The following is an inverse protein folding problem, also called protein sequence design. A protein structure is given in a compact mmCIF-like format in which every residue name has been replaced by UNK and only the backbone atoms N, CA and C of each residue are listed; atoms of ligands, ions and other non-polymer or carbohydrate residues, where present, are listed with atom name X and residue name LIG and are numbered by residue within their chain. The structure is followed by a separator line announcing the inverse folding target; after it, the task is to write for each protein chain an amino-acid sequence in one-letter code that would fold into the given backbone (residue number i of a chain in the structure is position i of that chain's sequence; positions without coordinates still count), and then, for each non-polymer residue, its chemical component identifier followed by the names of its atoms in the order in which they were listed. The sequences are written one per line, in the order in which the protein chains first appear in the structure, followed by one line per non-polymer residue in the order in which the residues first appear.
data_IF_125003199913
#
_entry.id   IF_125003199913
#
_cell.length_a   1.000
_cell.length_b   1.000
_cell.length_c   1.000
_cell.angle_alpha   90.00
_cell.angle_beta   90.00
_cell.angle_gamma   90.00
#
_symmetry.space_group_name_H-M   'P 1'
#
loop_
_entity.id
_entity.type
_entity.pdbx_description
1 polymer ?
#
# COMPACT_ATOMS: atom_id res chain seq x y z
N UNK A 1 -8.63 -21.82 -7.68
CA UNK A 1 -9.29 -20.32 -7.10
C UNK A 1 -8.08 -19.86 -7.17
N UNK A 2 -8.27 -18.42 -7.98
CA UNK A 2 -7.14 -17.42 -8.14
C UNK A 2 -7.38 -16.97 -6.77
N UNK A 3 -5.96 -16.78 -5.51
CA UNK A 3 -6.07 -15.79 -5.20
C UNK A 3 -5.65 -14.72 -5.35
N UNK A 4 -6.63 -13.57 -5.58
CA UNK A 4 -6.23 -12.21 -5.73
C UNK A 4 -5.53 -12.11 -4.62
N UNK A 5 -4.57 -11.10 -4.92
CA UNK A 5 -3.37 -10.53 -4.06
C UNK A 5 -4.00 -9.59 -3.17
N UNK A 6 -4.64 -8.85 -3.81
CA UNK A 6 -5.54 -7.64 -2.99
C UNK A 6 -6.06 -8.38 -1.43
N UNK A 7 -6.99 -9.40 -2.01
CA UNK A 7 -7.80 -10.04 -0.75
C UNK A 7 -6.35 -10.36 0.55
N UNK A 8 -5.37 -11.16 0.14
CA UNK A 8 -4.21 -11.09 0.78
C UNK A 8 -3.85 -9.95 1.95
N UNK A 9 -3.75 -8.76 1.03
CA UNK A 9 -3.77 -7.85 1.79
C UNK A 9 -4.30 -6.28 2.64
N UNK A 10 -5.52 -7.27 2.45
CA UNK A 10 -6.72 -6.21 3.01
C UNK A 10 -6.37 -5.89 4.85
N UNK A 11 -5.64 -6.84 5.47
CA UNK A 11 -4.70 -6.97 6.91
C UNK A 11 -4.22 -5.79 6.97
N UNK A 12 -3.49 -4.81 5.56
CA UNK A 12 -2.92 -4.12 6.10
C UNK A 12 -3.61 -2.61 6.67
N UNK A 13 -5.01 -2.76 6.29
CA UNK A 13 -5.73 -1.73 6.02
C UNK A 13 -5.22 -0.94 7.77
N UNK A 14 -5.47 0.37 8.11
CA UNK A 14 -5.05 0.96 9.02
C UNK A 14 -3.71 0.58 9.71
N UNK A 15 -3.11 -0.24 8.78
CA UNK A 15 -1.54 0.23 9.32
C UNK A 15 -0.40 1.00 8.58
N UNK A 16 0.49 0.89 9.05
CA UNK A 16 1.78 2.12 8.54
C UNK A 16 2.51 0.88 7.52
N UNK A 17 3.04 0.95 6.56
CA UNK A 17 3.61 0.20 5.41
C UNK A 17 4.57 0.83 4.64
N UNK A 18 5.51 0.41 4.14
CA UNK A 18 6.24 1.27 2.89
C UNK A 18 5.67 0.30 1.95
N UNK A 19 5.48 1.02 0.59
CA UNK A 19 4.94 0.05 -0.77
C UNK A 19 6.19 1.15 -1.45
N UNK A 20 6.62 -0.43 -2.53
CA UNK A 20 7.81 -0.42 -3.54
C UNK A 20 7.20 -0.25 -4.53
N UNK A 21 7.36 0.36 -5.26
CA UNK A 21 7.02 1.01 -6.97
C UNK A 21 7.74 1.57 -7.80
N UNK A 22 8.13 0.88 -8.91
CA UNK A 22 9.40 1.63 -9.94
C UNK A 22 10.30 2.21 -9.05
N UNK A 23 11.16 1.12 -8.18
CA UNK A 23 12.46 1.83 -8.08
C UNK A 23 11.75 3.03 -6.63
N UNK A 24 10.86 3.48 -6.73
CA UNK A 24 10.46 4.42 -5.27
C UNK A 24 9.72 3.56 -4.06
N UNK A 25 10.49 3.79 -2.90
CA UNK A 25 9.88 3.39 -1.35
C UNK A 25 9.05 4.51 -0.78
N UNK A 26 8.06 4.41 -0.91
CA UNK A 26 6.85 5.35 0.11
C UNK A 26 6.40 4.81 1.43
N UNK A 27 6.87 5.53 2.85
CA UNK A 27 6.42 5.44 3.89
C UNK A 27 4.89 5.70 4.23
N UNK A 28 3.75 5.10 4.31
CA UNK A 28 2.56 5.78 4.08
C UNK A 28 1.79 4.54 5.42
N UNK A 29 0.73 5.58 6.02
CA UNK A 29 -0.14 4.64 6.83
C UNK A 29 -1.65 4.14 5.13
N UNK A 30 -1.85 3.15 5.78
CA UNK A 30 -2.64 2.88 4.54
C UNK A 30 -4.08 2.52 4.94
N UNK A 31 -5.02 3.48 4.07
CA UNK A 31 -5.89 3.97 4.56
C UNK A 31 -7.07 2.97 3.83
N UNK A 32 -7.11 2.31 2.40
CA UNK A 32 -7.54 1.58 1.98
C UNK A 32 -7.22 0.48 0.97
N UNK A 33 -7.51 -0.66 0.75
CA UNK A 33 -6.93 -1.45 -0.49
C UNK A 33 -8.27 -1.79 -1.42
N UNK A 34 -8.18 -1.72 -2.50
CA UNK A 34 -8.97 -2.20 -3.45
C UNK A 34 -8.78 -3.15 -4.48
N UNK A 35 -9.45 -4.11 -5.40
CA UNK A 35 -8.50 -4.57 -6.22
C UNK A 35 -7.61 -3.66 -7.27
N UNK A 36 -7.37 -2.72 -7.28
CA UNK A 36 -7.49 -1.96 -8.63
C UNK A 36 -6.27 -0.62 -8.27
N UNK A 37 -6.34 -0.55 -6.41
CA UNK A 37 -6.01 0.42 -5.97
C UNK A 37 -5.41 0.42 -4.45
N UNK A 38 -4.21 1.15 -4.22
CA UNK A 38 -3.81 1.25 -2.83
C UNK A 38 -4.20 2.69 -2.11
N UNK A 39 -4.98 3.37 -1.51
CA UNK A 39 -5.44 4.49 -1.00
C UNK A 39 -4.39 4.66 0.46
N UNK A 40 -3.52 5.38 0.50
CA UNK A 40 -2.76 5.98 1.89
C UNK A 40 -1.98 7.14 1.82
N UNK A 41 -1.97 7.35 3.06
CA UNK A 41 -1.09 8.59 3.55
C UNK A 41 0.45 8.40 3.77
N UNK A 42 1.06 9.39 3.32
CA UNK A 42 2.71 9.45 3.02
C UNK A 42 2.61 10.32 4.39
N UNK A 43 3.36 9.52 5.50
CA UNK A 43 3.66 9.80 6.96
C UNK A 43 4.55 10.70 6.95
N UNK A 44 5.67 11.55 6.11
CA UNK A 44 5.99 12.45 6.61
C UNK A 44 5.22 13.72 6.05
N UNK A 45 4.61 13.86 4.64
CA UNK A 45 4.05 14.80 4.33
C UNK A 45 2.61 14.90 4.56
N UNK A 46 2.19 13.97 4.97
CA UNK A 46 0.36 13.71 4.79
C UNK A 46 -0.30 13.87 4.13
N UNK A 47 0.14 14.01 2.92
CA UNK A 47 -0.42 13.78 1.68
C UNK A 47 -1.37 12.37 1.18
N UNK A 48 -2.11 12.42 0.48
CA UNK A 48 -3.24 11.17 0.48
C UNK A 48 -2.51 10.70 -0.93
N UNK A 49 -2.16 9.71 -1.22
CA UNK A 49 -1.48 8.95 -2.34
C UNK A 49 -2.46 7.83 -2.96
N UNK A 50 -2.62 7.71 -4.04
CA UNK A 50 -3.22 6.67 -4.69
C UNK A 50 -2.35 6.04 -5.56
N UNK A 51 -1.90 4.89 -5.41
CA UNK A 51 -0.99 3.52 -5.77
C UNK A 51 -2.15 2.83 -6.52
N UNK A 52 -1.24 2.49 -7.88
CA UNK A 52 -2.21 1.68 -8.67
C UNK A 52 -1.59 0.25 -8.28
N UNK A 53 -2.22 -0.57 -8.41
CA UNK A 53 -2.55 -1.97 -8.05
C UNK A 53 -1.21 -2.94 -8.76
N UNK A 54 -1.02 -2.65 -10.51
CA UNK A 54 -0.70 -3.24 -11.37
C UNK A 54 0.75 -2.42 -11.33
N UNK A 55 1.07 -1.37 -10.47
CA UNK A 55 2.48 -0.61 -10.24
C UNK A 55 2.78 -1.18 -9.03
N UNK A 56 2.49 -1.71 -7.79
CA UNK A 56 3.10 -1.86 -6.38
C UNK A 56 4.07 -3.04 -6.81
N UNK A 57 5.07 -3.30 -6.39
CA UNK A 57 5.95 -4.33 -6.85
C UNK A 57 6.19 -4.95 -5.61
N UNK A 58 6.11 -4.59 -4.22
CA UNK A 58 5.72 -5.10 -2.98
C UNK A 58 5.10 -4.46 -2.23
N UNK A 59 4.48 -5.10 -0.89
CA UNK A 59 4.49 -4.08 0.09
C UNK A 59 5.23 -4.11 1.43
N UNK A 60 6.02 -4.26 2.09
CA UNK A 60 6.31 -4.58 3.52
C UNK A 60 5.79 -3.55 5.23
N UNK A 61 5.48 -4.56 5.74
CA UNK A 61 5.02 -3.55 7.62
C UNK A 61 6.55 -2.95 7.14
N UNK A 62 5.99 -1.92 8.43
CA UNK A 62 6.84 -0.44 8.91
C UNK A 62 6.73 -0.48 10.03
N UNK A 63 7.70 -1.52 10.67
CA UNK A 63 8.44 -1.85 12.04
C UNK A 63 8.72 -0.65 12.71
N UNK A 64 8.25 0.24 13.24
CA UNK A 64 8.45 1.65 13.36
C UNK A 64 6.95 2.30 14.48
#
# INVERSE_FOLDING_TARGET
MSFCYSDSLCHLVGQKAIIHSGNCRYKVFICNITPSYVKAIEICSGNIKIFNMCHIDFIEPCCC
#
